data_IF_605766721283
#
_entry.id   IF_605766721283
#
_cell.length_a   1.000
_cell.length_b   1.000
_cell.length_c   1.000
_cell.angle_alpha   90.00
_cell.angle_beta   90.00
_cell.angle_gamma   90.00
#
_symmetry.space_group_name_H-M   'P 1'
#
loop_
_entity.id
_entity.type
_entity.pdbx_description
1 polymer ?
#
# COMPACT_ATOMS: atom_id res chain seq x y z
N UNK A 1 4.30 2.85 -9.69
CA UNK A 1 5.50 2.46 -9.42
C UNK A 1 5.87 1.27 -9.75
N UNK A 2 6.14 0.56 -8.37
CA UNK A 2 6.64 -1.01 -8.41
C UNK A 2 6.22 -1.75 -9.26
N UNK A 3 4.45 -1.50 -10.03
CA UNK A 3 4.19 -2.57 -10.60
C UNK A 3 4.88 -2.53 -11.90
N UNK A 4 5.45 -1.17 -12.32
CA UNK A 4 5.88 -0.93 -13.66
C UNK A 4 7.63 -1.30 -13.69
N UNK A 5 8.19 -1.32 -12.33
CA UNK A 5 9.60 -1.64 -12.30
C UNK A 5 9.78 -2.95 -12.86
N UNK A 6 8.35 -4.34 -12.15
CA UNK A 6 8.22 -5.43 -12.29
C UNK A 6 7.46 -5.49 -13.87
N UNK A 7 7.36 -4.51 -14.41
CA UNK A 7 6.62 -4.77 -15.87
C UNK A 7 5.55 -5.39 -15.95
N UNK A 8 4.87 -5.61 -14.57
CA UNK A 8 3.56 -5.94 -14.40
C UNK A 8 2.47 -5.71 -15.43
N UNK A 9 1.51 -6.01 -15.59
CA UNK A 9 0.48 -5.05 -16.33
C UNK A 9 -1.00 -4.75 -15.11
N UNK A 10 -1.59 -3.80 -15.45
CA UNK A 10 -2.31 -3.49 -14.35
C UNK A 10 -3.63 -2.96 -15.11
N UNK A 11 -4.47 -2.89 -14.40
CA UNK A 11 -5.89 -1.60 -15.14
C UNK A 11 -6.32 -1.04 -13.62
N UNK A 12 -6.16 0.83 -13.65
CA UNK A 12 -6.90 1.09 -12.76
C UNK A 12 -7.87 1.46 -12.30
N UNK A 13 -8.42 1.15 -11.02
CA UNK A 13 -9.92 1.12 -10.75
C UNK A 13 -10.31 2.41 -10.25
N UNK A 14 -10.85 3.32 -10.60
CA UNK A 14 -11.11 4.44 -9.41
C UNK A 14 -12.11 4.38 -8.89
N UNK A 15 -12.07 4.55 -7.13
CA UNK A 15 -12.60 4.57 -6.60
C UNK A 15 -12.63 5.56 -5.53
N UNK A 16 -14.14 6.23 -6.08
CA UNK A 16 -14.81 8.14 -4.94
C UNK A 16 -14.41 7.70 -3.89
N UNK A 17 -13.72 8.73 -3.00
CA UNK A 17 -13.82 9.02 -1.14
C UNK A 17 -15.32 8.54 -0.78
N UNK A 18 -16.30 8.80 -1.34
CA UNK A 18 -17.67 8.82 -1.06
C UNK A 18 -17.98 6.99 -1.08
N UNK A 19 -17.42 6.21 -1.68
CA UNK A 19 -17.79 4.87 -1.96
C UNK A 19 -16.97 3.99 -1.04
N UNK A 20 -15.59 4.70 -0.53
CA UNK A 20 -15.02 3.45 0.51
C UNK A 20 -15.77 3.02 1.46
N UNK A 21 -16.68 3.48 2.03
CA UNK A 21 -17.40 3.07 3.15
C UNK A 21 -18.76 2.67 2.77
N UNK A 22 -19.04 2.21 1.70
CA UNK A 22 -19.67 1.33 1.35
C UNK A 22 -19.64 -0.18 1.17
N UNK A 23 -20.55 -1.06 1.59
CA UNK A 23 -20.72 -2.71 1.64
C UNK A 23 -19.53 -3.53 0.68
N UNK A 24 -19.56 -2.68 -0.71
CA UNK A 24 -19.14 -2.83 -1.80
C UNK A 24 -17.49 -2.62 -2.14
N UNK A 25 -17.44 -1.75 -1.67
CA UNK A 25 -15.50 -1.78 -1.23
C UNK A 25 -15.29 -2.42 0.02
N UNK A 26 -15.81 -2.73 1.37
CA UNK A 26 -15.37 -3.24 2.35
C UNK A 26 -15.05 -4.82 2.50
N UNK A 27 -16.26 -5.12 1.28
CA UNK A 27 -16.03 -6.59 0.71
C UNK A 27 -15.00 -7.04 0.39
N UNK A 28 -13.87 -5.43 -0.50
CA UNK A 28 -12.56 -5.87 -0.46
C UNK A 28 -11.57 -5.74 -0.16
N UNK A 29 -11.57 -4.45 1.13
CA UNK A 29 -11.18 -4.06 2.22
C UNK A 29 -11.50 -3.89 3.23
N UNK A 30 -12.02 -4.19 4.71
CA UNK A 30 -12.81 -3.98 5.49
C UNK A 30 -12.22 -2.88 6.12
N UNK A 31 -11.22 -2.39 5.81
CA UNK A 31 -10.68 -0.84 6.43
C UNK A 31 -11.22 0.18 5.55
N UNK A 32 -11.96 -0.11 4.63
CA UNK A 32 -12.52 1.02 3.76
C UNK A 32 -11.58 2.02 3.50
N UNK A 33 -10.29 1.92 2.83
CA UNK A 33 -9.67 2.58 2.87
C UNK A 33 -8.89 2.23 1.65
N UNK A 34 -8.00 3.31 0.80
CA UNK A 34 -7.26 2.67 -0.51
C UNK A 34 -6.08 2.42 -0.23
N UNK A 35 -5.10 1.75 -0.56
CA UNK A 35 -5.17 0.85 -2.00
C UNK A 35 -5.79 -0.40 -1.68
N UNK A 36 -6.32 -0.79 -2.37
CA UNK A 36 -6.29 -2.51 -2.70
C UNK A 36 -6.08 -3.04 -4.32
N UNK A 37 -5.19 -4.22 -4.07
CA UNK A 37 -5.39 -4.53 -5.29
C UNK A 37 -5.99 -6.70 -5.40
N UNK A 38 -6.60 -6.65 -6.86
CA UNK A 38 -6.60 -8.18 -6.69
C UNK A 38 -5.57 -8.83 -7.90
N UNK A 39 -5.16 -9.86 -7.71
CA UNK A 39 -3.90 -10.33 -8.85
C UNK A 39 -5.01 -12.03 -9.26
N UNK A 40 -5.33 -11.60 -10.47
CA UNK A 40 -5.99 -12.86 -11.40
C UNK A 40 -5.20 -13.76 -11.06
N UNK A 41 -3.87 -13.64 -11.17
CA UNK A 41 -2.78 -14.79 -11.91
C UNK A 41 -2.99 -16.24 -10.05
N UNK A 42 -3.23 -15.35 -9.08
CA UNK A 42 -2.72 -16.08 -7.62
C UNK A 42 -4.23 -16.25 -7.17
N UNK A 43 -5.30 -15.49 -7.85
CA UNK A 43 -6.41 -14.92 -6.58
C UNK A 43 -6.36 -14.05 -5.10
N UNK A 44 -5.29 -13.58 -5.15
CA UNK A 44 -5.57 -12.64 -4.38
C UNK A 44 -5.61 -11.64 -3.91
N UNK A 45 -6.62 -11.06 -3.45
CA UNK A 45 -6.99 -9.70 -3.02
C UNK A 45 -6.63 -9.14 -1.69
N UNK A 46 -5.53 -7.99 -1.83
CA UNK A 46 -4.79 -8.05 -0.66
C UNK A 46 -4.98 -6.15 -0.69
N UNK A 47 -4.72 -5.57 0.82
CA UNK A 47 -5.41 -4.55 1.26
C UNK A 47 -3.98 -4.08 2.21
N UNK A 48 -3.54 -2.70 2.53
CA UNK A 48 -2.32 -2.01 3.08
C UNK A 48 -1.42 -1.83 1.99
N UNK A 49 -0.86 -0.77 1.57
CA UNK A 49 0.28 -0.38 0.68
C UNK A 49 1.67 -1.72 0.86
N UNK A 50 2.15 -1.27 2.31
CA UNK A 50 3.15 -2.11 2.41
C UNK A 50 2.64 -3.55 2.17
N UNK A 51 1.62 -4.05 2.61
CA UNK A 51 1.42 -5.58 2.65
C UNK A 51 1.45 -6.09 0.71
N UNK A 52 1.43 -5.18 0.04
CA UNK A 52 1.01 -4.97 -1.47
C UNK A 52 2.15 -5.33 -2.19
N UNK A 53 3.41 -4.12 -1.69
CA UNK A 53 4.69 -4.40 -1.78
C UNK A 53 5.53 -5.57 -1.68
N UNK A 54 4.96 -6.29 -0.38
CA UNK A 54 5.98 -7.19 -0.05
C UNK A 54 5.19 -8.55 -0.93
N UNK A 55 3.88 -8.65 -1.03
CA UNK A 55 3.27 -9.18 -1.99
C UNK A 55 3.91 -9.05 -3.07
N UNK A 56 4.10 -8.12 -3.90
CA UNK A 56 4.80 -8.07 -5.32
C UNK A 56 5.94 -8.40 -5.34
N UNK A 57 6.56 -8.03 -4.26
CA UNK A 57 8.34 -8.61 -4.51
C UNK A 57 8.45 -10.08 -4.20
N UNK A 58 7.66 -10.43 -3.63
CA UNK A 58 7.18 -11.54 -3.47
C UNK A 58 7.16 -13.03 -4.34
N UNK A 59 6.07 -12.22 -4.42
CA UNK A 59 5.19 -13.08 -6.21
C UNK A 59 6.21 -13.04 -7.41
N UNK A 60 6.58 -12.13 -7.94
CA UNK A 60 6.89 -11.85 -9.06
C UNK A 60 8.77 -10.99 -9.06
N UNK A 61 9.10 -10.86 -7.89
CA UNK A 61 10.86 -10.39 -8.10
C UNK A 61 11.88 -11.17 -7.96
N UNK A 62 10.98 -12.72 -8.36
CA UNK A 62 11.88 -13.80 -7.64
C UNK A 62 13.30 -13.95 -8.10
N UNK A 63 14.07 -13.30 -8.79
CA UNK A 63 15.35 -13.03 -9.09
C UNK A 63 15.95 -11.55 -8.32
N UNK A 64 15.21 -11.33 -7.52
CA UNK A 64 16.03 -10.48 -6.09
C UNK A 64 16.62 -8.74 -6.96
N UNK A 65 15.86 -8.29 -7.91
CA UNK A 65 16.39 -7.13 -8.85
C UNK A 65 15.92 -5.90 -7.93
N UNK A 66 14.70 -6.26 -7.22
CA UNK A 66 14.01 -4.68 -6.81
C UNK A 66 14.36 -5.24 -5.17
N UNK A 67 14.60 -6.50 -4.49
CA UNK A 67 14.46 -6.63 -2.77
C UNK A 67 15.93 -7.59 -2.99
N UNK A 68 15.42 -8.09 -1.41
CA UNK A 68 16.65 -9.26 -0.74
C UNK A 68 16.29 -10.32 -0.44
N UNK A 69 16.40 -11.51 -0.88
CA UNK A 69 16.54 -12.80 -0.59
C UNK A 69 15.45 -12.80 0.91
N UNK A 70 14.26 -14.09 1.11
CA UNK A 70 13.62 -13.44 2.36
C UNK A 70 14.72 -14.32 3.95
N UNK A 71 14.69 -13.61 4.77
CA UNK A 71 15.68 -14.09 5.94
C UNK A 71 17.17 -13.56 5.98
N UNK A 72 17.71 -12.64 4.71
CA UNK A 72 18.95 -11.95 4.71
C UNK A 72 18.82 -10.68 5.87
N UNK A 73 20.12 -10.44 6.10
CA UNK A 73 20.09 -9.11 7.02
C UNK A 73 19.67 -8.12 6.13
N UNK A 74 19.89 -7.58 5.21
CA UNK A 74 18.95 -6.67 3.74
C UNK A 74 18.07 -7.05 3.99
N UNK A 75 17.21 -7.85 3.80
CA UNK A 75 15.86 -8.32 3.74
C UNK A 75 14.97 -7.64 5.08
N UNK A 76 15.50 -7.75 6.24
CA UNK A 76 15.06 -7.06 7.57
C UNK A 76 15.40 -5.51 7.87
N UNK A 77 16.66 -5.21 6.94
CA UNK A 77 16.66 -4.01 7.30
C UNK A 77 15.68 -3.30 5.76
N UNK A 78 14.90 -3.64 5.01
CA UNK A 78 14.74 -3.07 3.46
C UNK A 78 13.04 -3.09 4.61
N UNK A 79 12.51 -4.52 5.03
CA UNK A 79 11.12 -4.49 6.12
C UNK A 79 11.50 -3.18 6.99
N UNK A 80 12.24 -2.84 7.91
CA UNK A 80 12.48 -2.02 8.52
C UNK A 80 12.02 -0.56 8.47
N UNK A 81 12.50 -0.64 7.22
CA UNK A 81 12.17 1.00 6.32
C UNK A 81 11.06 1.44 5.80
N UNK A 82 10.32 0.00 5.62
CA UNK A 82 8.86 -0.43 5.03
C UNK A 82 7.93 0.38 6.39
N UNK A 83 8.47 -0.27 7.29
CA UNK A 83 7.60 -0.28 8.32
C UNK A 83 7.81 1.35 8.86
N UNK A 84 8.97 1.59 8.95
CA UNK A 84 8.64 3.07 9.41
C UNK A 84 8.16 4.05 8.11
N UNK A 85 7.96 3.86 6.97
CA UNK A 85 7.71 4.90 6.10
C UNK A 85 5.98 4.73 6.14
N UNK A 86 5.30 3.45 6.31
CA UNK A 86 3.88 3.29 6.78
C UNK A 86 3.55 3.55 8.22
N UNK A 87 4.06 3.47 8.97
CA UNK A 87 3.92 3.51 10.24
C UNK A 87 4.04 4.95 10.92
N UNK A 88 5.34 5.87 10.51
CA UNK A 88 6.11 6.60 10.53
C UNK A 88 5.59 8.07 9.63
N UNK A 89 6.48 7.95 9.05
CA UNK A 89 6.05 8.60 7.81
C UNK A 89 4.85 9.10 7.25
N UNK A 90 3.74 7.86 7.01
CA UNK A 90 2.53 7.70 5.82
C UNK A 90 1.51 8.67 7.36
N UNK A 91 1.41 8.05 8.23
CA UNK A 91 0.17 8.70 9.31
C UNK A 91 0.32 10.20 9.87
N UNK A 92 1.98 10.22 10.04
CA UNK A 92 1.76 11.87 10.45
C UNK A 92 2.15 13.05 9.15
N UNK A 93 2.75 12.46 8.25
CA UNK A 93 2.55 13.48 6.77
C UNK A 93 0.62 13.53 6.99
N UNK A 94 0.17 12.95 7.02
CA UNK A 94 -1.80 12.68 6.67
C UNK A 94 -2.02 13.60 7.96
N UNK A 95 -1.59 13.20 9.23
CA UNK A 95 -1.73 14.25 10.06
C UNK A 95 -1.99 15.79 9.92
N UNK A 96 -0.43 16.43 9.16
CA UNK A 96 -0.10 17.54 8.78
C UNK A 96 -1.15 18.26 7.81
N UNK A 97 -1.61 17.27 6.96
CA UNK A 97 -2.15 17.80 5.51
C UNK A 97 -3.71 17.80 6.38
N UNK A 98 -4.31 17.01 6.82
CA UNK A 98 -5.35 16.96 7.83
C UNK A 98 -6.03 18.46 8.47
N UNK A 99 -4.76 18.38 9.20
CA UNK A 99 -4.46 19.99 10.32
C UNK A 99 -4.67 21.40 9.17
N UNK A 100 -3.64 21.46 7.97
CA UNK A 100 -3.50 21.96 7.64
C UNK A 100 -4.97 22.67 6.39
N UNK A 101 -5.61 22.04 5.99
CA UNK A 101 -6.47 21.66 4.71
C UNK A 101 -7.67 21.21 5.13
N UNK A 102 -8.13 20.42 5.84
CA UNK A 102 -9.36 19.69 6.18
C UNK A 102 -9.97 20.07 7.27
N UNK A 103 -9.55 19.81 8.46
CA UNK A 103 -9.36 20.73 10.00
C UNK A 103 -10.18 21.87 9.76
N UNK A 104 -11.83 22.02 9.94
CA UNK A 104 -12.61 23.49 10.16
C UNK A 104 -12.31 24.51 10.75
N UNK A 105 -11.12 24.53 12.06
CA UNK A 105 -10.61 25.33 12.59
C UNK A 105 -9.31 25.60 12.68
N UNK A 106 -8.59 26.75 12.65
CA UNK A 106 -7.35 27.14 12.62
C UNK A 106 -6.77 26.69 13.91
N UNK A 107 -6.18 25.76 14.07
CA UNK A 107 -5.12 25.47 15.64
C UNK A 107 -3.96 26.31 15.87
N UNK A 108 -3.33 26.95 16.61
CA UNK A 108 -2.77 28.09 16.68
C UNK A 108 -1.16 27.59 16.58
#
# INVERSE_FOLDING_TARGET
MLLNELDLPWTPKYIPFTELKTPVYEAINPNGRLLSIEDPNTGTTIWESGAILEYLVAEYNKEHKLSFPAGTTEYYQAKQWLIFQVSGQGPYYGQVFYFQYLFSEKIP
#
